data_IF_443476570476
#
_entry.id   IF_443476570476
#
_cell.length_a   1.000
_cell.length_b   1.000
_cell.length_c   1.000
_cell.angle_alpha   90.00
_cell.angle_beta   90.00
_cell.angle_gamma   90.00
#
_symmetry.space_group_name_H-M   'P 1'
#
loop_
_entity.id
_entity.type
_entity.pdbx_description
1 polymer ?
#
# COMPACT_ATOMS: atom_id res chain seq x y z
N UNK A 1 6.90 7.63 21.07
CA UNK A 1 6.72 7.17 20.07
C UNK A 1 5.08 7.54 19.86
N UNK A 2 4.31 7.12 20.74
CA UNK A 2 2.89 7.30 20.31
C UNK A 2 2.65 8.37 20.49
N UNK A 3 3.10 9.45 21.12
CA UNK A 3 3.02 11.13 20.92
C UNK A 3 3.12 11.70 19.33
N UNK A 4 4.47 11.32 18.66
CA UNK A 4 4.67 11.43 17.17
C UNK A 4 3.77 10.78 16.26
N UNK A 5 3.29 9.71 16.34
CA UNK A 5 2.31 8.79 16.07
C UNK A 5 0.85 9.64 15.95
N UNK A 6 0.05 10.25 17.07
CA UNK A 6 -0.66 11.27 16.98
C UNK A 6 -1.06 12.57 15.98
N UNK A 7 0.63 13.23 16.44
CA UNK A 7 0.65 14.17 15.56
C UNK A 7 0.72 13.77 13.83
N UNK A 8 1.26 12.51 13.39
CA UNK A 8 1.02 12.00 12.29
C UNK A 8 -0.76 11.59 12.14
N UNK A 9 -1.06 11.13 12.78
CA UNK A 9 -2.67 10.97 12.67
C UNK A 9 -3.42 12.43 12.44
N UNK A 10 -3.52 13.43 13.13
CA UNK A 10 -3.88 14.87 13.32
C UNK A 10 -3.19 15.26 11.92
N UNK A 11 -2.18 15.32 11.20
CA UNK A 11 -1.59 15.85 10.20
C UNK A 11 -2.34 15.13 8.66
N UNK A 12 -2.26 13.85 9.12
CA UNK A 12 -3.40 12.99 8.29
C UNK A 12 -4.50 13.12 7.85
N UNK A 13 -5.13 13.27 8.85
CA UNK A 13 -6.51 13.52 9.17
C UNK A 13 -6.95 15.25 8.47
N UNK A 14 -6.32 15.98 8.97
CA UNK A 14 -6.30 16.94 8.02
C UNK A 14 -5.62 17.22 6.71
N UNK A 15 -4.99 16.30 6.24
CA UNK A 15 -4.97 16.03 4.87
C UNK A 15 -5.74 15.39 4.03
N UNK A 16 -6.22 14.57 4.50
CA UNK A 16 -7.75 13.60 3.77
C UNK A 16 -8.98 14.26 4.12
N UNK A 17 -9.22 15.32 5.31
CA UNK A 17 -10.35 16.41 4.90
C UNK A 17 -10.91 17.21 4.17
N UNK A 18 -9.41 17.75 4.18
CA UNK A 18 -9.23 18.93 2.97
C UNK A 18 -8.78 17.98 1.27
N UNK A 19 -8.10 17.38 1.34
CA UNK A 19 -8.16 16.53 0.12
C UNK A 19 -10.05 16.45 -0.11
N UNK A 20 -10.58 15.84 0.33
CA UNK A 20 -12.16 15.16 0.25
C UNK A 20 -12.95 16.62 -0.02
N UNK A 21 -12.72 17.45 0.54
CA UNK A 21 -13.18 18.97 0.39
C UNK A 21 -12.59 19.69 -0.85
N UNK A 22 -11.43 19.53 -0.82
CA UNK A 22 -11.12 20.02 -2.27
C UNK A 22 -11.67 19.25 -3.62
N UNK A 23 -11.88 18.33 -3.89
CA UNK A 23 -12.09 17.25 -4.34
C UNK A 23 -13.98 17.66 -4.97
N UNK A 24 -14.58 17.79 -3.84
CA UNK A 24 -15.91 18.23 -3.63
C UNK A 24 -16.01 19.83 -4.15
N UNK A 25 -15.16 20.94 -3.84
CA UNK A 25 -15.38 21.93 -4.13
C UNK A 25 -14.52 22.90 -5.01
N UNK A 26 -13.53 22.23 -5.69
CA UNK A 26 -12.55 22.70 -6.39
C UNK A 26 -11.53 24.03 -6.01
N UNK A 27 -11.58 24.14 -4.48
CA UNK A 27 -10.67 25.42 -4.19
C UNK A 27 -9.39 25.14 -3.88
N UNK A 28 -8.77 25.79 -4.69
CA UNK A 28 -7.38 25.23 -4.49
C UNK A 28 -6.82 25.96 -3.05
N UNK A 29 -7.41 26.73 -2.24
CA UNK A 29 -7.15 26.91 -0.64
C UNK A 29 -6.91 25.34 -0.06
N UNK A 30 -7.79 24.56 -0.12
CA UNK A 30 -8.21 23.64 0.36
C UNK A 30 -7.30 22.26 -0.46
N UNK A 31 -6.83 22.21 -1.68
CA UNK A 31 -5.54 21.68 -1.90
C UNK A 31 -4.12 21.82 -1.45
N UNK A 32 -3.90 22.91 -1.77
CA UNK A 32 -2.89 23.41 -0.71
C UNK A 32 -2.42 23.47 0.52
N UNK A 33 -3.90 23.31 1.55
CA UNK A 33 -3.75 23.02 2.77
C UNK A 33 -3.69 21.48 2.61
N UNK A 34 -4.41 20.68 2.11
CA UNK A 34 -4.05 18.81 2.08
C UNK A 34 -2.36 18.71 2.10
N UNK A 35 -2.06 19.62 0.69
CA UNK A 35 -0.76 19.44 0.18
C UNK A 35 0.36 19.47 1.58
N UNK A 36 0.30 20.96 2.22
CA UNK A 36 1.29 21.52 3.15
C UNK A 36 0.89 19.97 4.81
N UNK A 37 -0.36 19.67 4.94
CA UNK A 37 -0.55 18.90 5.99
C UNK A 37 -0.12 17.32 5.75
N UNK A 38 0.17 16.91 4.44
CA UNK A 38 0.73 16.01 3.73
C UNK A 38 1.79 15.65 3.39
N UNK A 39 3.03 16.92 3.43
CA UNK A 39 4.14 16.34 3.66
C UNK A 39 4.67 16.96 4.94
N UNK A 40 4.19 17.83 6.28
CA UNK A 40 3.85 17.99 7.74
C UNK A 40 3.82 16.48 8.32
N UNK A 41 3.22 15.90 7.61
CA UNK A 41 2.89 14.49 8.74
C UNK A 41 3.77 13.19 7.72
N UNK A 42 3.89 13.56 6.66
CA UNK A 42 4.76 12.73 5.79
C UNK A 42 6.52 12.50 6.95
N UNK A 43 6.89 13.63 6.92
CA UNK A 43 7.96 14.26 7.69
C UNK A 43 8.20 13.70 8.98
N UNK A 44 6.28 14.01 9.65
CA UNK A 44 6.84 13.68 10.98
C UNK A 44 6.71 11.83 11.12
N UNK A 45 5.79 11.05 10.24
CA UNK A 45 6.18 9.98 10.05
C UNK A 45 7.17 8.93 9.90
N UNK A 46 8.28 9.91 9.10
CA UNK A 46 9.69 9.18 8.65
C UNK A 46 10.43 9.23 10.20
N UNK A 47 10.28 10.52 10.90
CA UNK A 47 11.13 10.64 12.22
C UNK A 47 10.41 9.85 12.99
N UNK A 48 9.26 8.86 12.97
CA UNK A 48 8.40 8.68 14.11
C UNK A 48 9.13 6.89 13.92
N UNK A 49 8.97 6.60 12.33
CA UNK A 49 9.63 5.21 12.19
C UNK A 49 11.43 5.26 12.22
N UNK A 50 12.19 6.01 11.82
CA UNK A 50 13.62 6.45 12.43
C UNK A 50 13.56 6.14 13.79
N UNK A 51 13.08 6.80 14.58
CA UNK A 51 12.82 6.99 16.04
C UNK A 51 12.72 5.48 16.69
N UNK A 52 11.74 5.10 16.11
CA UNK A 52 11.08 3.90 16.57
C UNK A 52 12.18 2.72 16.40
N UNK A 53 12.97 2.78 14.90
CA UNK A 53 14.05 1.68 14.49
C UNK A 53 15.15 1.99 15.60
N UNK A 54 15.41 2.83 15.98
CA UNK A 54 16.63 3.16 17.02
C UNK A 54 16.76 3.00 17.99
N UNK A 55 14.93 2.97 18.26
CA UNK A 55 14.58 2.96 20.24
C UNK A 55 14.86 1.49 20.23
N UNK A 56 13.91 0.82 19.27
CA UNK A 56 13.98 -0.67 19.80
C UNK A 56 14.96 -1.58 19.06
N UNK A 57 15.85 -0.83 18.35
CA UNK A 57 16.96 -1.83 17.71
C UNK A 57 16.62 -3.26 16.74
N UNK A 58 15.52 -2.97 16.26
CA UNK A 58 14.97 -3.65 15.27
C UNK A 58 13.76 -3.04 14.30
N UNK A 59 14.05 -3.88 13.29
CA UNK A 59 13.25 -2.77 12.04
C UNK A 59 11.55 -2.64 12.33
N UNK A 60 11.00 -1.43 11.94
CA UNK A 60 9.76 -1.63 12.42
C UNK A 60 8.64 -2.80 11.20
N UNK A 61 8.83 -3.62 11.44
CA UNK A 61 8.15 -4.28 9.94
C UNK A 61 8.02 -5.85 11.23
N UNK A 62 8.21 -6.03 12.62
CA UNK A 62 7.75 -7.59 13.16
C UNK A 62 6.80 -7.66 13.75
N UNK A 63 5.50 -6.19 14.15
CA UNK A 63 4.49 -6.52 14.51
C UNK A 63 3.09 -5.68 13.39
N UNK A 64 1.94 -5.95 13.79
CA UNK A 64 1.13 -5.36 13.39
C UNK A 64 0.76 -4.23 13.13
N UNK A 65 0.78 -3.66 14.12
CA UNK A 65 0.84 -2.24 14.66
C UNK A 65 2.55 -0.95 13.55
N UNK A 66 3.46 -1.94 13.57
CA UNK A 66 4.24 -1.35 13.19
C UNK A 66 4.16 -1.49 11.44
N UNK A 67 3.69 -3.12 11.04
CA UNK A 67 3.58 -3.08 9.64
C UNK A 67 2.76 -2.16 8.94
N UNK A 68 1.39 -1.97 9.64
CA UNK A 68 -0.12 -1.25 9.31
C UNK A 68 0.91 0.74 8.96
N UNK A 69 1.54 0.99 10.06
CA UNK A 69 2.25 1.98 10.31
C UNK A 69 3.09 2.20 8.99
N UNK A 70 3.94 1.40 8.43
CA UNK A 70 4.60 1.14 7.28
C UNK A 70 3.90 1.17 6.03
N UNK A 71 2.96 0.63 6.20
CA UNK A 71 2.21 0.38 5.29
C UNK A 71 1.95 1.81 4.51
N UNK A 72 0.94 2.14 5.48
CA UNK A 72 0.60 3.76 6.14
C UNK A 72 1.52 5.00 5.31
N UNK A 73 2.52 4.56 5.59
CA UNK A 73 4.29 5.43 5.46
C UNK A 73 3.99 5.16 3.53
N UNK A 74 4.31 4.13 3.36
CA UNK A 74 4.43 3.71 1.41
C UNK A 74 3.49 4.11 0.48
N UNK A 75 2.25 4.16 1.29
CA UNK A 75 1.13 4.38 0.40
C UNK A 75 1.37 6.65 0.23
N UNK A 76 1.83 7.36 1.29
CA UNK A 76 1.92 8.36 1.29
C UNK A 76 3.03 8.89 0.08
N UNK A 77 3.80 8.19 0.30
CA UNK A 77 5.15 8.24 -0.77
C UNK A 77 4.79 7.54 -2.10
N UNK A 78 4.36 6.88 -2.47
CA UNK A 78 3.50 6.18 -3.29
C UNK A 78 2.77 7.12 -3.84
N UNK A 79 1.59 7.84 -3.31
CA UNK A 79 0.63 8.74 -3.91
C UNK A 79 1.31 10.26 -4.46
N UNK A 80 2.96 10.44 -3.34
CA UNK A 80 3.60 11.79 -3.72
C UNK A 80 4.11 11.28 -5.10
N UNK A 81 4.64 10.36 -5.13
CA UNK A 81 5.33 10.30 -6.30
C UNK A 81 4.39 10.19 -7.74
N UNK A 82 2.53 9.61 -7.49
CA UNK A 82 1.91 10.07 -8.29
C UNK A 82 1.48 11.30 -8.45
N UNK A 83 1.38 11.96 -7.41
CA UNK A 83 1.34 13.30 -7.65
C UNK A 83 1.99 14.30 -8.21
N UNK A 84 3.31 14.09 -7.73
CA UNK A 84 4.75 14.90 -8.37
C UNK A 84 4.47 14.79 -10.07
N UNK A 85 4.68 13.57 -10.48
CA UNK A 85 4.15 12.92 -12.12
C UNK A 85 3.34 13.43 -12.75
N UNK A 86 2.03 13.43 -12.04
CA UNK A 86 0.59 13.38 -13.04
C UNK A 86 -0.06 14.16 -12.55
N UNK A 87 0.51 15.54 -11.39
CA UNK A 87 -0.45 16.13 -10.74
C UNK A 87 -2.03 15.88 -10.56
N UNK A 88 -2.01 14.05 -10.20
CA UNK A 88 -3.70 13.66 -9.96
C UNK A 88 -3.95 13.98 -8.96
N UNK A 89 -4.61 15.17 -8.42
CA UNK A 89 -4.55 15.51 -7.07
C UNK A 89 -6.09 15.00 -6.46
N UNK A 90 -7.08 14.44 -7.47
CA UNK A 90 -7.95 13.69 -6.98
C UNK A 90 -7.76 12.36 -6.39
N UNK A 91 -6.98 11.56 -6.89
CA UNK A 91 -6.53 10.14 -6.05
C UNK A 91 -6.11 10.30 -4.55
N UNK A 92 -6.10 11.65 -4.41
CA UNK A 92 -5.77 11.86 -2.60
C UNK A 92 -7.03 11.78 -1.75
N UNK A 93 -7.87 12.00 -2.26
CA UNK A 93 -9.47 11.86 -1.63
C UNK A 93 -9.73 10.39 -1.76
N UNK A 94 -8.98 9.49 -2.32
CA UNK A 94 -9.59 7.85 -2.35
C UNK A 94 -8.12 7.37 -1.05
N UNK A 95 -7.22 8.26 -1.17
CA UNK A 95 -5.67 7.04 -0.76
C UNK A 95 -5.71 7.88 0.76
N UNK A 96 -5.87 9.10 0.93
CA UNK A 96 -5.45 9.96 2.42
C UNK A 96 -6.23 9.11 3.60
N UNK A 97 -7.84 9.21 3.21
CA UNK A 97 -8.86 8.60 4.26
C UNK A 97 -7.68 6.97 4.62
N UNK A 98 -7.74 6.09 4.13
CA UNK A 98 -7.43 4.94 4.55
C UNK A 98 -6.03 4.89 5.12
N UNK A 99 -4.81 6.19 4.96
CA UNK A 99 -3.63 6.39 5.17
C UNK A 99 -4.32 6.67 6.57
N UNK A 100 -5.18 7.76 7.10
CA UNK A 100 -5.16 7.97 8.58
C UNK A 100 -6.42 6.70 9.12
N UNK A 101 -6.53 5.86 8.94
CA UNK A 101 -7.66 4.64 9.32
C UNK A 101 -6.46 3.78 9.35
N UNK A 102 -5.62 3.30 8.91
CA UNK A 102 -4.35 2.47 8.91
C UNK A 102 -3.60 2.96 10.23
N UNK A 103 -2.97 4.39 9.91
CA UNK A 103 -2.41 4.79 11.23
C UNK A 103 -3.02 5.40 12.69
N UNK A 104 -4.74 4.93 12.25
CA UNK A 104 -5.23 5.10 13.78
C UNK A 104 -5.52 3.60 14.14
N UNK A 105 -5.53 2.59 13.23
CA UNK A 105 -5.44 1.24 14.14
C UNK A 105 -4.01 0.86 14.03
N UNK A 106 -3.11 1.22 13.63
CA UNK A 106 -1.86 0.52 14.14
C UNK A 106 -1.64 1.92 15.88
N UNK A 107 -2.05 2.76 16.12
CA UNK A 107 -1.97 3.54 17.30
C UNK A 107 -3.01 2.38 18.45
N UNK A 108 -4.07 2.55 18.10
CA UNK A 108 -5.01 1.41 18.93
C UNK A 108 -5.10 -0.21 19.21
N UNK A 109 -4.43 -0.71 17.94
CA UNK A 109 -3.48 -1.98 18.03
C UNK A 109 -2.41 -2.39 19.04
N UNK A 110 -1.40 -1.16 18.77
CA UNK A 110 -0.05 -0.92 19.78
C UNK A 110 -0.43 -0.54 21.11
N UNK A 111 -1.18 -0.86 21.42
CA UNK A 111 -1.50 -1.00 23.00
C UNK A 111 -1.43 -2.91 23.12
N UNK A 112 -0.37 -2.86 23.13
CA UNK A 112 -0.05 -4.24 23.87
C UNK A 112 0.32 -4.54 25.27
N UNK A 113 0.14 -5.33 26.10
CA UNK A 113 1.06 -5.14 27.38
C UNK A 113 2.33 -5.76 26.64
N UNK A 114 3.74 -5.45 27.50
CA UNK A 114 4.67 -6.43 27.68
C UNK A 114 5.31 -7.53 26.74
N UNK A 115 5.12 -7.66 25.64
CA UNK A 115 5.91 -8.67 24.92
C UNK A 115 5.73 -9.68 25.35
N UNK A 116 4.63 -11.22 25.42
CA UNK A 116 5.06 -11.81 26.43
C UNK A 116 6.62 -12.99 25.94
N UNK A 117 7.38 -13.05 27.10
CA UNK A 117 8.85 -13.74 26.98
C UNK A 117 9.62 -14.30 25.88
N UNK A 118 8.64 -15.12 25.36
CA UNK A 118 8.58 -16.04 24.08
C UNK A 118 9.21 -15.26 22.82
N UNK A 119 8.12 -13.88 22.86
CA UNK A 119 7.70 -13.30 21.31
C UNK A 119 9.51 -12.32 20.86
N UNK A 120 9.73 -11.99 22.32
CA UNK A 120 11.22 -11.47 21.71
C UNK A 120 12.26 -12.50 21.10
N UNK A 121 12.37 -14.19 21.43
CA UNK A 121 12.98 -14.93 21.58
C UNK A 121 12.63 -15.55 19.93
N UNK A 122 11.31 -15.19 19.15
CA UNK A 122 11.26 -15.19 17.61
C UNK A 122 11.76 -13.72 17.30
N UNK A 123 12.21 -12.84 17.50
CA UNK A 123 12.55 -11.57 17.27
C UNK A 123 14.04 -11.25 16.62
N UNK A 124 14.56 -12.29 17.98
CA UNK A 124 15.84 -12.48 17.81
C UNK A 124 16.33 -13.83 16.85
N UNK A 125 15.40 -14.66 16.75
CA UNK A 125 15.40 -15.64 15.94
C UNK A 125 15.97 -15.51 14.74
N UNK A 126 14.81 -13.86 14.26
CA UNK A 126 14.73 -13.60 13.20
C UNK A 126 15.57 -12.87 12.26
N UNK A 127 16.55 -12.30 13.60
CA UNK A 127 17.59 -11.10 13.76
C UNK A 127 19.05 -12.05 13.05
N UNK A 128 18.71 -13.39 14.19
CA UNK A 128 19.93 -14.59 13.49
C UNK A 128 19.84 -15.36 12.62
N UNK A 129 18.98 -15.16 11.87
CA UNK A 129 18.09 -16.22 10.32
C UNK A 129 18.42 -15.36 9.26
N UNK A 130 19.32 -14.70 8.58
CA UNK A 130 19.07 -14.22 7.33
C UNK A 130 19.09 -12.63 7.30
N UNK A 131 19.96 -12.01 8.79
CA UNK A 131 20.29 -10.67 8.41
C UNK A 131 19.11 -9.72 7.98
N UNK A 132 20.01 -9.02 7.45
CA UNK A 132 19.26 -8.00 6.39
C UNK A 132 17.69 -8.46 5.34
N UNK A 133 18.12 -9.73 4.94
CA UNK A 133 16.98 -10.49 3.78
C UNK A 133 15.51 -10.08 4.36
N UNK A 134 15.15 -10.36 5.80
CA UNK A 134 14.06 -10.12 5.97
C UNK A 134 13.23 -9.22 6.45
N UNK A 135 13.96 -7.90 6.92
CA UNK A 135 13.82 -6.21 6.54
C UNK A 135 13.65 -5.90 5.11
N UNK A 136 14.39 -6.74 4.01
CA UNK A 136 14.09 -6.03 2.81
C UNK A 136 13.21 -6.70 2.22
N UNK A 137 12.71 -8.11 2.12
CA UNK A 137 11.79 -8.81 1.75
C UNK A 137 10.08 -8.15 2.05
N UNK A 138 10.09 -8.29 3.63
CA UNK A 138 9.07 -7.33 3.83
C UNK A 138 9.25 -6.06 3.19
N UNK A 139 9.92 -5.03 3.29
CA UNK A 139 10.08 -3.93 2.57
C UNK A 139 9.77 -3.87 1.26
N UNK A 140 9.97 -4.56 0.53
CA UNK A 140 10.03 -4.77 -0.84
C UNK A 140 8.46 -4.64 -0.97
N UNK A 141 8.08 -6.10 -0.36
CA UNK A 141 6.49 -6.54 -0.83
C UNK A 141 4.91 -5.42 0.02
N UNK A 142 5.96 -4.51 0.80
CA UNK A 142 4.45 -3.46 1.45
C UNK A 142 4.76 -2.57 0.65
N UNK A 143 6.01 -1.93 -0.35
CA UNK A 143 5.85 -1.19 -1.51
C UNK A 143 5.11 -2.05 -2.75
N UNK A 144 5.23 -2.92 -2.78
CA UNK A 144 4.56 -3.48 -3.58
C UNK A 144 2.90 -3.75 -3.44
N UNK A 145 2.52 -3.96 -2.73
CA UNK A 145 1.12 -3.90 -2.56
C UNK A 145 0.39 -2.43 -2.35
N UNK A 146 1.44 -1.47 -1.76
CA UNK A 146 1.13 0.12 -1.66
C UNK A 146 0.81 0.66 -3.43
N UNK A 147 2.04 0.47 -4.35
CA UNK A 147 1.39 0.01 -5.49
C UNK A 147 0.46 -0.18 -6.14
N UNK A 148 0.29 -1.59 -6.03
CA UNK A 148 -1.12 -2.00 -6.17
C UNK A 148 -2.12 -1.38 -5.93
N UNK A 149 -2.48 -0.79 -4.35
CA UNK A 149 -3.40 0.08 -4.44
C UNK A 149 -3.56 1.15 -5.08
N UNK A 150 -2.76 1.60 -5.55
CA UNK A 150 -2.57 2.66 -6.35
C UNK A 150 -3.43 2.39 -7.68
N UNK A 151 -3.16 1.27 -8.29
CA UNK A 151 -3.63 0.78 -9.79
C UNK A 151 -5.45 0.37 -8.94
N UNK A 152 -5.44 -0.34 -7.78
CA UNK A 152 -7.13 -0.33 -7.37
C UNK A 152 -7.58 0.95 -7.39
N UNK A 153 -7.33 1.91 -6.96
CA UNK A 153 -7.45 3.54 -7.08
C UNK A 153 -8.04 4.13 -8.14
N UNK A 154 -6.84 3.45 -8.95
CA UNK A 154 -7.36 4.23 -10.29
C UNK A 154 -8.11 3.56 -11.43
N UNK A 155 -8.13 2.66 -11.13
CA UNK A 155 -8.91 1.44 -11.60
C UNK A 155 -10.23 1.31 -11.49
N UNK A 156 -10.74 1.96 -10.46
CA UNK A 156 -12.29 2.66 -9.91
C UNK A 156 -12.05 3.53 -10.63
N UNK A 157 -11.40 4.88 -10.29
CA UNK A 157 -11.84 5.83 -11.29
C UNK A 157 -11.94 6.30 -12.65
N UNK A 158 -11.09 5.24 -13.07
CA UNK A 158 -11.40 4.46 -14.31
C UNK A 158 -12.90 4.33 -14.59
N UNK A 159 -13.45 3.08 -14.12
CA UNK A 159 -14.61 2.58 -13.95
C UNK A 159 -15.76 3.51 -13.60
N UNK A 160 -15.51 4.77 -12.84
CA UNK A 160 -16.77 5.85 -12.89
C UNK A 160 -16.48 7.16 -13.49
N UNK A 161 -15.67 6.93 -14.16
CA UNK A 161 -15.35 7.78 -15.36
C UNK A 161 -16.43 7.38 -16.34
N UNK A 162 -16.08 5.96 -16.62
CA UNK A 162 -16.42 5.50 -18.46
C UNK A 162 -17.82 5.30 -17.97
N UNK A 163 -18.18 4.94 -16.69
CA UNK A 163 -19.80 4.90 -16.71
C UNK A 163 -20.54 6.00 -17.16
N UNK A 164 -19.82 7.26 -16.75
CA UNK A 164 -20.16 8.77 -17.24
C UNK A 164 -20.74 9.06 -18.04
N UNK A 165 -19.80 8.54 -18.82
CA UNK A 165 -19.56 9.09 -20.84
C UNK A 165 -20.45 8.26 -20.98
N UNK A 166 -20.72 6.82 -21.11
CA UNK A 166 -21.75 5.69 -21.07
C UNK A 166 -23.10 6.21 -20.68
N UNK A 167 -23.29 6.86 -19.77
CA UNK A 167 -24.65 7.70 -19.34
C UNK A 167 -24.87 9.02 -20.23
N UNK A 168 -23.72 9.42 -20.48
CA UNK A 168 -24.07 10.79 -21.36
C UNK A 168 -24.33 11.97 -19.83
N UNK A 169 -24.39 11.40 -18.94
CA UNK A 169 -24.76 12.33 -17.49
C UNK A 169 -23.92 13.74 -17.12
N UNK A 170 -22.40 13.13 -17.50
CA UNK A 170 -21.44 14.19 -17.07
C UNK A 170 -21.55 15.10 -15.94
N UNK A 171 -21.41 14.51 -14.27
CA UNK A 171 -22.15 14.62 -13.28
C UNK A 171 -20.69 15.43 -12.78
N UNK A 172 -20.99 15.77 -11.38
CA UNK A 172 -19.67 16.69 -10.95
C UNK A 172 -19.07 15.79 -10.56
N UNK A 173 -18.51 14.13 -10.70
CA UNK A 173 -17.82 13.63 -10.41
C UNK A 173 -16.97 13.69 -11.52
N UNK A 174 -17.43 13.11 -12.62
CA UNK A 174 -16.99 13.52 -14.06
C UNK A 174 -15.48 14.92 -14.22
N UNK A 175 -16.47 15.94 -14.21
CA UNK A 175 -15.22 16.87 -14.41
C UNK A 175 -14.68 17.11 -12.70
N UNK A 176 -14.45 16.47 -11.99
CA UNK A 176 -13.37 16.25 -10.90
C UNK A 176 -12.24 15.16 -11.26
N UNK A 177 -12.37 14.59 -11.86
CA UNK A 177 -11.69 12.74 -12.08
C UNK A 177 -10.96 13.97 -13.15
N UNK A 178 -9.39 13.11 -12.83
CA UNK A 178 -8.11 12.88 -14.04
C UNK A 178 -8.97 12.39 -15.49
N UNK A 179 -8.51 13.08 -16.65
CA UNK A 179 -8.52 12.31 -18.08
C UNK A 179 -8.44 11.00 -17.91
N UNK A 180 -8.85 9.98 -18.83
CA UNK A 180 -9.10 8.48 -18.55
C UNK A 180 -7.52 7.72 -19.09
N UNK A 181 -7.02 9.22 -19.94
CA UNK A 181 -5.68 8.90 -20.32
C UNK A 181 -4.48 8.49 -19.17
N UNK A 182 -4.98 9.94 -18.64
CA UNK A 182 -4.02 10.14 -17.12
C UNK A 182 -4.27 8.49 -16.40
N UNK A 183 -5.68 8.48 -16.20
CA UNK A 183 -5.95 7.57 -14.82
C UNK A 183 -5.42 6.24 -15.38
N UNK A 184 -5.28 5.76 -16.35
CA UNK A 184 -4.44 4.52 -17.61
C UNK A 184 -3.25 4.81 -17.47
N UNK A 185 -2.54 5.46 -17.93
CA UNK A 185 -1.01 5.64 -17.36
C UNK A 185 -0.87 5.35 -16.15
N UNK A 186 -1.00 6.00 -15.09
CA UNK A 186 -1.13 5.87 -13.51
C UNK A 186 -1.42 4.66 -13.04
N UNK A 187 -2.23 3.65 -13.64
CA UNK A 187 -2.11 2.54 -12.99
C UNK A 187 -1.45 0.87 -14.70
N UNK A 188 -1.07 1.74 -15.15
CA UNK A 188 0.12 0.99 -15.61
C UNK A 188 1.23 1.22 -15.05
N UNK A 189 1.76 1.86 -15.03
CA UNK A 189 3.28 2.36 -14.00
C UNK A 189 2.60 1.67 -12.67
N UNK A 190 1.95 2.17 -12.23
CA UNK A 190 1.96 1.86 -10.69
C UNK A 190 1.63 -0.21 -10.50
N UNK A 191 1.29 -0.61 -12.24
CA UNK A 191 0.91 -2.09 -11.98
C UNK A 191 2.46 -2.69 -12.51
N UNK A 192 3.09 -1.93 -12.87
CA UNK A 192 4.44 -2.22 -13.40
C UNK A 192 5.94 -2.47 -12.39
N UNK A 193 5.67 -1.29 -11.58
CA UNK A 193 6.27 -1.03 -10.61
C UNK A 193 5.86 -1.73 -9.46
N UNK A 194 4.75 -2.32 -9.04
CA UNK A 194 4.25 -3.26 -8.43
C UNK A 194 4.74 -4.22 -8.72
N UNK A 195 4.71 -4.85 -9.95
CA UNK A 195 4.97 -6.36 -10.31
C UNK A 195 6.86 -6.59 -10.13
N UNK A 196 7.38 -5.76 -10.51
CA UNK A 196 8.83 -5.71 -10.31
C UNK A 196 9.24 -5.83 -8.85
N UNK A 197 8.05 -5.17 -8.03
CA UNK A 197 8.82 -5.04 -6.71
C UNK A 197 8.40 -6.30 -5.99
N UNK A 198 6.84 -6.81 -6.56
CA UNK A 198 6.65 -8.15 -6.33
C UNK A 198 7.34 -9.38 -6.27
N UNK A 199 8.23 -9.38 -7.70
CA UNK A 199 8.61 -10.59 -8.35
C UNK A 199 9.93 -10.39 -7.33
N UNK A 200 10.96 -8.84 -6.91
CA UNK A 200 11.90 -9.01 -6.35
C UNK A 200 11.49 -9.75 -4.71
N UNK A 201 10.28 -9.43 -4.23
CA UNK A 201 9.73 -9.91 -3.01
C UNK A 201 9.87 -11.29 -2.99
N UNK A 202 9.03 -11.68 -4.14
CA UNK A 202 8.74 -13.62 -4.00
C UNK A 202 10.76 -14.05 -4.33
N UNK A 203 11.40 -13.60 -4.99
CA UNK A 203 12.71 -14.13 -5.21
C UNK A 203 13.21 -13.93 -3.41
N UNK A 204 13.73 -13.06 -3.21
CA UNK A 204 14.09 -12.80 -1.82
C UNK A 204 13.50 -13.56 -0.23
N UNK A 205 11.72 -13.63 -0.85
CA UNK A 205 11.38 -14.64 0.22
C UNK A 205 12.12 -15.91 0.01
N UNK A 206 11.95 -16.69 -0.96
CA UNK A 206 12.53 -17.87 -1.56
C UNK A 206 13.90 -18.10 -1.25
N UNK A 207 14.86 -17.43 -1.28
CA UNK A 207 16.07 -17.22 -0.81
C UNK A 207 16.21 -17.44 0.80
N UNK A 208 15.53 -16.25 1.77
CA UNK A 208 15.05 -16.52 2.94
C UNK A 208 14.82 -17.96 3.21
N UNK A 209 14.10 -18.43 3.19
CA UNK A 209 13.50 -19.60 3.15
C UNK A 209 14.17 -20.98 3.03
N UNK A 210 15.10 -20.34 2.28
CA UNK A 210 16.05 -21.49 1.80
C UNK A 210 16.83 -21.72 2.84
N UNK A 211 17.33 -20.55 2.96
CA UNK A 211 18.42 -20.03 4.61
C UNK A 211 17.91 -20.62 5.82
N UNK A 212 17.03 -20.41 6.06
CA UNK A 212 15.85 -21.22 6.85
C UNK A 212 15.71 -22.39 7.20
N UNK A 213 15.21 -22.98 6.16
CA UNK A 213 14.44 -24.18 6.09
C UNK A 213 14.54 -25.54 5.61
N UNK A 214 16.05 -25.25 4.71
CA UNK A 214 16.13 -26.10 3.31
C UNK A 214 15.34 -25.75 2.28
N UNK A 215 14.21 -25.54 2.27
CA UNK A 215 13.29 -24.93 1.04
C UNK A 215 13.13 -24.25 0.60
N UNK A 216 12.38 -23.95 -0.66
CA UNK A 216 12.55 -22.99 -1.75
C UNK A 216 10.41 -22.20 -1.26
N UNK A 217 10.04 -23.23 -0.99
CA UNK A 217 8.15 -23.36 -1.34
C UNK A 217 7.56 -24.09 0.31
N UNK A 218 6.53 -23.52 0.75
CA UNK A 218 6.29 -24.70 1.74
C UNK A 218 4.47 -24.43 1.54
N UNK A 219 3.75 -24.48 0.50
CA UNK A 219 2.25 -24.29 0.12
C UNK A 219 1.90 -23.34 1.03
N UNK A 220 2.68 -22.87 1.23
CA UNK A 220 1.50 -21.60 2.20
C UNK A 220 0.33 -20.97 1.58
N UNK A 221 -0.96 -20.38 2.24
CA UNK A 221 -1.49 -19.69 1.03
C UNK A 221 -0.98 -18.22 1.22
N UNK A 222 -0.44 -17.60 1.50
CA UNK A 222 0.31 -16.52 1.34
C UNK A 222 1.04 -16.66 0.04
N UNK A 223 2.04 -17.86 -0.14
CA UNK A 223 2.85 -18.02 -1.21
C UNK A 223 1.45 -17.97 -2.63
N UNK A 224 0.94 -19.19 -2.46
CA UNK A 224 -0.20 -18.93 -3.01
C UNK A 224 -0.70 -18.14 -4.13
N UNK A 225 -1.46 -17.12 -2.72
CA UNK A 225 -2.09 -15.78 -3.48
C UNK A 225 -1.09 -15.05 -3.86
N UNK A 226 0.30 -14.78 -3.59
CA UNK A 226 1.19 -13.90 -4.21
C UNK A 226 1.28 -14.26 -5.19
N UNK A 227 1.37 -15.83 -5.57
CA UNK A 227 1.96 -16.44 -7.27
C UNK A 227 0.56 -15.69 -7.70
N UNK A 228 -0.47 -16.02 -7.50
CA UNK A 228 -1.77 -15.83 -7.71
C UNK A 228 -1.86 -14.00 -8.42
N UNK A 229 -1.36 -13.51 -6.94
CA UNK A 229 -1.15 -11.88 -7.31
C UNK A 229 -0.27 -11.49 -8.88
N UNK A 230 0.99 -12.15 -8.38
CA UNK A 230 1.89 -11.64 -10.09
C UNK A 230 1.16 -12.69 -11.15
N UNK A 231 0.56 -13.63 -11.17
CA UNK A 231 0.33 -13.81 -12.58
C UNK A 231 -0.83 -13.11 -12.99
N UNK A 232 -1.91 -12.27 -12.02
CA UNK A 232 -2.83 -11.48 -12.67
C UNK A 232 -2.01 -10.42 -13.21
N UNK A 233 -1.31 -9.79 -12.30
CA UNK A 233 -0.45 -8.14 -13.18
C UNK A 233 0.81 -8.27 -13.85
N UNK A 234 0.89 -9.90 -14.26
CA UNK A 234 1.67 -9.49 -15.01
C UNK A 234 0.69 -9.99 -16.28
N UNK A 235 -0.43 -10.84 -16.09
CA UNK A 235 -1.56 -10.56 -17.17
C UNK A 235 -2.22 -9.25 -17.41
N UNK A 236 -2.56 -8.27 -16.70
CA UNK A 236 -2.72 -6.93 -16.83
C UNK A 236 -1.95 -6.18 -17.46
N UNK A 237 -0.48 -6.39 -17.35
CA UNK A 237 0.27 -5.86 -18.08
C UNK A 237 0.22 -5.97 -19.65
N UNK A 238 0.48 -7.51 -19.64
CA UNK A 238 0.16 -7.96 -21.03
C UNK A 238 -0.90 -7.63 -22.44
N UNK A 239 -2.11 -7.36 -21.02
CA UNK A 239 -3.41 -6.91 -21.68
C UNK A 239 -3.34 -5.24 -22.03
N UNK A 240 -2.49 -4.58 -21.25
CA UNK A 240 -2.33 -3.45 -21.21
C UNK A 240 -1.81 -3.26 -22.37
N UNK A 241 -0.32 -3.46 -22.52
CA UNK A 241 0.60 -3.30 -23.78
C UNK A 241 -0.40 -3.82 -24.89
N UNK A 242 -1.11 -4.62 -25.58
CA UNK A 242 -2.58 -4.90 -26.18
C UNK A 242 -3.52 -3.82 -26.37
N UNK A 243 -3.44 -2.65 -27.49
CA UNK A 243 -4.51 -1.92 -27.99
C UNK A 243 -5.67 -1.76 -28.02
N UNK A 244 -5.87 -3.96 -28.35
CA UNK A 244 -7.03 -3.84 -28.07
C UNK A 244 -7.99 -4.12 -26.72
N UNK A 245 -6.74 -4.43 -25.32
CA UNK A 245 -7.94 -4.80 -24.33
C UNK A 245 -7.78 -3.87 -22.93
N UNK A 246 -7.39 -2.50 -23.92
CA UNK A 246 -7.25 -1.24 -23.07
C UNK A 246 -9.07 -0.87 -22.24
N UNK A 247 -8.63 -0.31 -21.32
CA UNK A 247 -9.93 0.03 -20.86
C UNK A 247 -10.29 -0.65 -19.65
N UNK A 248 -11.64 -1.22 -19.66
CA UNK A 248 -12.72 -1.37 -18.74
C UNK A 248 -12.73 -2.53 -18.24
N UNK A 249 -11.48 -3.69 -19.06
CA UNK A 249 -11.56 -4.90 -18.91
C UNK A 249 -10.30 -5.19 -18.03
N UNK A 250 -9.30 -4.19 -18.55
CA UNK A 250 -7.87 -3.79 -17.78
C UNK A 250 -7.93 -3.25 -16.16
N UNK A 251 -9.57 -2.50 -16.14
CA UNK A 251 -9.60 -2.08 -14.73
C UNK A 251 -10.51 -2.67 -13.92
N UNK A 252 -11.19 -3.37 -14.62
CA UNK A 252 -11.86 -5.02 -13.71
C UNK A 252 -10.41 -5.60 -12.89
N UNK A 253 -9.39 -6.14 -14.22
CA UNK A 253 -8.03 -7.47 -13.66
C UNK A 253 -7.51 -5.96 -12.94
N UNK A 254 -7.49 -4.78 -12.83
CA UNK A 254 -6.65 -4.08 -11.50
C UNK A 254 -7.31 -4.02 -10.37
N UNK A 255 -8.93 -4.02 -10.63
CA UNK A 255 -9.62 -3.96 -9.15
C UNK A 255 -9.66 -5.81 -8.44
N UNK A 256 -9.53 -7.00 -9.26
CA UNK A 256 -9.79 -7.98 -9.04
C UNK A 256 -8.15 -8.45 -8.59
N UNK A 257 -6.75 -7.68 -9.01
CA UNK A 257 -5.96 -7.82 -8.21
C UNK A 257 -5.75 -7.58 -6.86
N UNK A 258 -6.20 -6.36 -6.48
CA UNK A 258 -6.48 -5.57 -5.46
C UNK A 258 -6.88 -6.37 -4.56
N UNK A 259 -7.85 -7.41 -4.37
CA UNK A 259 -9.09 -8.33 -3.91
C UNK A 259 -7.85 -9.55 -3.42
N UNK A 260 -7.13 -10.05 -4.77
CA UNK A 260 -5.98 -11.06 -4.28
C UNK A 260 -4.95 -10.64 -3.51
N UNK A 261 -4.40 -9.56 -3.23
CA UNK A 261 -3.45 -8.56 -2.50
C UNK A 261 -4.22 -8.65 -1.11
N UNK A 262 -5.33 -8.29 -0.95
CA UNK A 262 -6.34 -8.27 0.37
C UNK A 262 -6.43 -9.66 0.83
N UNK A 263 -6.57 -10.93 0.07
CA UNK A 263 -6.40 -12.10 0.64
C UNK A 263 -4.64 -12.75 1.15
N UNK A 264 -4.02 -12.10 -0.06
CA UNK A 264 -2.10 -12.15 0.90
C UNK A 264 -2.42 -11.80 1.78
N UNK A 265 -2.79 -10.35 1.95
CA UNK A 265 -2.94 -9.73 3.40
C UNK A 265 -3.43 -10.33 5.21
N UNK A 266 -4.93 -10.58 4.76
CA UNK A 266 -5.54 -10.92 5.33
C UNK A 266 -5.90 -12.58 5.66
N UNK A 267 -5.79 -13.17 4.59
CA UNK A 267 -6.05 -14.89 4.57
C UNK A 267 -4.96 -15.51 5.26
N UNK A 268 -3.87 -15.49 5.32
CA UNK A 268 -2.76 -15.46 5.66
C UNK A 268 -3.35 -15.76 7.60
N UNK A 269 -3.41 -14.72 8.27
CA UNK A 269 -4.19 -14.67 9.03
C UNK A 269 -5.24 -15.12 10.02
N UNK A 270 -6.06 -15.68 8.94
CA UNK A 270 -7.47 -16.40 9.10
C UNK A 270 -7.37 -17.85 8.64
N UNK A 271 -5.98 -18.39 8.13
CA UNK A 271 -5.99 -19.47 7.94
C UNK A 271 -5.13 -20.06 8.66
N UNK A 272 -4.02 -19.62 9.42
CA UNK A 272 -3.14 -20.01 9.97
C UNK A 272 -1.90 -20.59 8.82
N UNK A 273 -0.93 -20.53 9.22
CA UNK A 273 0.08 -20.70 8.19
C UNK A 273 1.53 -20.35 8.67
N UNK A 274 2.76 -21.00 7.92
CA UNK A 274 3.85 -20.63 8.53
C UNK A 274 4.46 -19.37 8.66
N UNK A 275 3.36 -18.37 7.56
CA UNK A 275 3.53 -16.86 7.83
C UNK A 275 3.45 -15.98 9.12
N UNK A 276 2.79 -16.97 10.02
CA UNK A 276 1.35 -16.33 11.49
C UNK A 276 2.89 -15.78 12.22
N UNK A 277 3.17 -14.68 12.19
CA UNK A 277 3.71 -13.66 13.00
C UNK A 277 2.59 -13.67 13.95
N UNK A 278 2.09 -14.43 14.91
CA UNK A 278 1.25 -13.68 16.19
C UNK A 278 0.78 -12.49 16.46
#
# INVERSE_FOLDING_TARGET
MKSILLLVLGAYIVAAVHAVLAFVNKRRVLQRVSWFALITGFALHTLALVSGWVVQNHFPLFYLPETLSFLAWTLVAAYGLVLYRYQAHALGSFILPLVAALVLIAIVSGVHPAAAPGALADTTAANSTGGWIFPFHTTVLICAYASFFVVFVASVMYLLQERELKLKTFGAIFHRLPPLTTVNDIATMAAAVGLTLLSLGIVTGMIWSAERDGRLWHNDPKEIFAALTWLLYLLLIVYRASARWRGRRAAWLGVAGFVLVLCTFLGARLMGGYHDFG
#
